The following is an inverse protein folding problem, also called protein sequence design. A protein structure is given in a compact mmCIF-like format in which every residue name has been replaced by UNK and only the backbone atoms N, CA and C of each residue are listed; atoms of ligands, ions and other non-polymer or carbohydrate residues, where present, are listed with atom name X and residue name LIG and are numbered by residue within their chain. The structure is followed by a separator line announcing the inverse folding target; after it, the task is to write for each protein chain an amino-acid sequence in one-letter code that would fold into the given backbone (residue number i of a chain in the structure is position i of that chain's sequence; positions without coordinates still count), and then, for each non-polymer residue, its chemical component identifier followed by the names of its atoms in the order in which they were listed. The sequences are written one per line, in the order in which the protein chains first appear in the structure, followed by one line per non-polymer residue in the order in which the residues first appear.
data_IF_959067850359
#
_entry.id   IF_959067850359
#
_cell.length_a   1.000
_cell.length_b   1.000
_cell.length_c   1.000
_cell.angle_alpha   90.00
_cell.angle_beta   90.00
_cell.angle_gamma   90.00
#
_symmetry.space_group_name_H-M   'P 1'
#
loop_
_entity.id
_entity.type
_entity.pdbx_description
1 polymer ?
#
# COMPACT_ATOMS: atom_id res chain seq x y z
N UNK A 1 -44.13 7.59 -45.71
CA UNK A 1 -44.48 6.53 -44.07
C UNK A 1 -42.91 6.58 -43.98
N UNK A 2 -42.58 7.33 -43.62
CA UNK A 2 -42.32 7.88 -41.86
C UNK A 2 -41.37 6.51 -41.25
N UNK A 3 -40.37 6.73 -40.78
CA UNK A 3 -39.78 7.66 -39.85
C UNK A 3 -38.05 7.20 -39.87
N UNK A 4 -37.40 8.32 -40.33
CA UNK A 4 -35.89 8.48 -40.62
C UNK A 4 -35.63 10.30 -40.21
N UNK A 5 -35.48 10.47 -39.14
CA UNK A 5 -35.46 12.31 -38.31
C UNK A 5 -35.87 11.98 -37.41
N UNK A 6 -35.07 12.74 -36.04
CA UNK A 6 -34.68 13.08 -34.95
C UNK A 6 -34.09 11.94 -34.64
N UNK A 7 -32.61 12.01 -33.48
CA UNK A 7 -32.35 13.40 -33.37
C UNK A 7 -30.67 13.60 -33.41
N UNK A 8 -29.85 14.17 -34.27
CA UNK A 8 -28.62 14.77 -34.30
C UNK A 8 -29.29 16.29 -34.25
N UNK A 9 -29.19 17.08 -32.76
CA UNK A 9 -29.32 18.70 -32.95
C UNK A 9 -29.57 18.99 -31.76
N UNK A 10 -28.84 18.89 -30.86
CA UNK A 10 -28.47 19.28 -29.44
C UNK A 10 -26.97 19.48 -28.66
N UNK A 11 -26.25 20.07 -29.76
CA UNK A 11 -24.94 21.00 -29.48
C UNK A 11 -25.49 22.37 -29.17
N UNK A 12 -24.78 22.70 -27.72
CA UNK A 12 -24.91 24.37 -27.44
C UNK A 12 -25.65 24.76 -26.92
N UNK A 13 -25.38 24.45 -25.17
CA UNK A 13 -26.05 25.43 -24.52
C UNK A 13 -26.18 24.77 -22.86
N UNK A 14 -25.12 24.80 -22.24
CA UNK A 14 -24.18 25.53 -20.98
C UNK A 14 -23.40 25.61 -20.84
N UNK A 15 -22.35 26.98 -21.69
CA UNK A 15 -21.13 27.83 -20.87
C UNK A 15 -21.63 28.66 -20.09
N UNK A 16 -21.16 29.00 -18.80
CA UNK A 16 -21.78 30.44 -17.67
C UNK A 16 -23.12 29.59 -16.98
N UNK A 17 -22.08 28.65 -15.72
CA UNK A 17 -22.61 29.11 -14.14
C UNK A 17 -21.78 28.40 -13.43
N UNK A 18 -20.58 27.91 -13.31
CA UNK A 18 -20.48 28.86 -11.71
C UNK A 18 -18.60 29.41 -12.35
N UNK A 19 -18.84 30.74 -12.54
CA UNK A 19 -17.77 31.85 -11.92
C UNK A 19 -18.52 32.62 -10.53
N UNK A 20 -17.64 31.66 -9.05
CA UNK A 20 -18.30 32.13 -7.96
C UNK A 20 -17.37 31.91 -6.86
N UNK A 21 -16.62 32.24 -6.30
CA UNK A 21 -15.42 32.21 -5.08
C UNK A 21 -14.79 31.49 -4.95
N UNK A 22 -13.41 31.86 -5.46
CA UNK A 22 -12.13 31.01 -5.24
C UNK A 22 -12.20 31.54 -4.08
N UNK A 23 -12.13 30.99 -2.71
CA UNK A 23 -11.69 31.17 -1.64
C UNK A 23 -10.06 30.58 -1.60
N UNK A 24 -9.36 30.58 -1.93
CA UNK A 24 -7.86 30.62 -1.58
C UNK A 24 -7.71 30.45 -0.36
N UNK A 25 -7.78 29.29 0.88
CA UNK A 25 -7.55 28.08 1.68
C UNK A 25 -6.14 28.30 1.61
N UNK A 26 -5.17 29.39 1.19
CA UNK A 26 -3.55 28.97 1.60
C UNK A 26 -3.47 28.62 3.22
N UNK A 27 -3.77 27.12 3.76
CA UNK A 27 -2.73 26.46 4.78
C UNK A 27 -1.33 26.48 4.24
N UNK A 28 -0.54 27.38 5.13
CA UNK A 28 0.50 27.31 5.25
C UNK A 28 0.93 26.24 5.49
N UNK A 29 1.10 24.91 4.96
CA UNK A 29 1.89 23.55 5.85
C UNK A 29 3.31 24.45 5.56
N UNK A 30 4.02 24.82 6.25
CA UNK A 30 5.44 24.87 6.40
C UNK A 30 5.95 24.59 7.91
N UNK A 31 6.47 23.09 7.39
CA UNK A 31 7.62 22.79 8.80
C UNK A 31 8.81 23.57 8.71
N UNK A 32 8.90 24.73 10.08
CA UNK A 32 9.92 25.38 10.52
C UNK A 32 12.06 24.48 10.23
N UNK A 33 12.62 24.77 9.38
CA UNK A 33 13.79 24.34 9.28
C UNK A 33 14.38 24.58 9.91
N UNK A 34 14.65 24.63 11.65
CA UNK A 34 15.76 24.63 12.37
C UNK A 34 17.21 24.40 12.10
N UNK A 35 17.86 24.71 11.83
CA UNK A 35 19.13 24.02 11.59
C UNK A 35 19.99 23.82 13.01
N UNK A 36 19.80 23.05 13.46
CA UNK A 36 21.06 22.87 14.57
C UNK A 36 22.07 22.08 14.55
N UNK A 37 23.09 22.73 14.18
CA UNK A 37 24.57 22.16 14.08
C UNK A 37 24.98 21.77 14.84
N UNK A 38 25.11 20.19 14.93
CA UNK A 38 25.86 19.10 16.46
C UNK A 38 27.16 18.82 15.53
N UNK A 39 28.23 19.49 16.39
CA UNK A 39 29.39 19.05 16.61
C UNK A 39 29.85 17.72 16.99
N UNK A 40 30.43 16.79 16.09
CA UNK A 40 31.16 15.57 16.07
C UNK A 40 32.18 15.10 17.42
N UNK A 41 31.87 14.42 18.25
CA UNK A 41 32.30 13.67 19.32
C UNK A 41 32.79 12.21 18.49
N UNK A 42 34.07 11.68 18.74
CA UNK A 42 35.00 10.65 18.21
C UNK A 42 34.60 10.25 20.00
N UNK A 43 33.94 9.02 19.84
CA UNK A 43 33.65 7.96 21.23
C UNK A 43 33.86 6.10 20.26
N UNK A 44 34.97 5.46 20.28
CA UNK A 44 34.78 4.33 20.67
C UNK A 44 33.67 3.50 21.70
N UNK A 45 32.65 3.27 21.28
CA UNK A 45 31.84 2.39 21.58
C UNK A 45 32.17 0.81 21.80
N UNK A 46 31.94 0.17 22.36
CA UNK A 46 31.97 -1.51 22.55
C UNK A 46 30.73 -1.94 21.63
N UNK A 47 31.13 -2.78 21.06
CA UNK A 47 30.52 -3.88 19.86
C UNK A 47 29.18 -4.54 21.12
N UNK A 48 27.88 -4.13 21.58
CA UNK A 48 27.01 -5.37 21.98
C UNK A 48 26.67 -5.93 20.84
N UNK A 49 27.24 -7.42 20.86
CA UNK A 49 26.11 -8.46 19.84
C UNK A 49 24.85 -8.20 20.99
N UNK A 50 23.97 -7.62 20.52
CA UNK A 50 22.67 -8.45 21.48
C UNK A 50 22.16 -9.73 20.39
N UNK A 51 21.94 -10.61 21.39
CA UNK A 51 21.11 -11.95 20.84
C UNK A 51 19.85 -11.73 20.35
N UNK A 52 19.46 -11.30 19.35
CA UNK A 52 17.94 -11.60 18.83
C UNK A 52 17.77 -12.57 19.41
N UNK A 53 16.33 -13.02 19.53
CA UNK A 53 15.46 -14.24 20.00
C UNK A 53 15.82 -15.32 18.78
N UNK A 54 15.51 -16.35 18.89
CA UNK A 54 15.59 -17.43 18.10
C UNK A 54 14.34 -17.23 16.75
N UNK A 55 13.27 -16.50 17.74
CA UNK A 55 11.99 -16.80 16.68
C UNK A 55 12.22 -16.15 15.64
N UNK A 56 12.60 -14.53 15.64
CA UNK A 56 13.30 -13.64 15.15
C UNK A 56 14.20 -13.87 14.11
N UNK A 57 15.43 -15.17 14.10
CA UNK A 57 16.21 -15.79 13.06
C UNK A 57 15.62 -16.68 12.07
N UNK A 58 14.30 -17.28 11.98
CA UNK A 58 13.54 -18.07 10.99
C UNK A 58 12.67 -16.70 10.71
N UNK A 59 11.87 -16.06 10.76
CA UNK A 59 11.37 -14.71 9.94
C UNK A 59 12.37 -14.16 9.18
N UNK A 60 14.01 -13.94 9.65
CA UNK A 60 14.99 -13.26 8.54
C UNK A 60 15.00 -14.22 7.39
N UNK A 61 15.49 -15.34 7.76
CA UNK A 61 15.58 -16.57 6.54
C UNK A 61 14.81 -16.68 5.80
N UNK A 62 13.01 -17.12 6.21
CA UNK A 62 11.80 -16.81 5.87
C UNK A 62 11.78 -15.56 4.51
N UNK A 63 12.10 -14.07 5.39
CA UNK A 63 11.95 -13.24 4.28
C UNK A 63 12.94 -12.93 3.30
N UNK A 64 14.43 -13.53 3.62
CA UNK A 64 15.22 -13.61 2.56
C UNK A 64 15.00 -14.35 1.85
N UNK A 65 14.59 -15.94 1.77
CA UNK A 65 13.84 -16.60 0.70
C UNK A 65 12.39 -15.66 0.06
N UNK A 66 11.71 -15.19 0.34
CA UNK A 66 10.77 -14.41 -0.54
C UNK A 66 11.70 -13.22 -1.40
N UNK A 67 12.75 -13.06 -0.53
CA UNK A 67 13.16 -11.87 -1.80
C UNK A 67 13.99 -12.54 -2.76
N UNK A 68 14.69 -13.44 -2.18
CA UNK A 68 15.00 -14.46 -3.36
C UNK A 68 14.01 -14.81 -4.47
N UNK A 69 12.95 -15.32 -4.40
CA UNK A 69 11.90 -15.68 -5.39
C UNK A 69 11.15 -14.47 -5.59
N UNK A 70 11.63 -13.23 -5.35
CA UNK A 70 11.04 -12.12 -6.06
C UNK A 70 11.78 -11.47 -7.01
N UNK A 71 13.53 -11.98 -7.02
CA UNK A 71 14.16 -11.73 -7.87
C UNK A 71 14.23 -12.41 -8.93
N UNK A 72 13.87 -13.94 -8.36
CA UNK A 72 13.74 -14.91 -9.63
C UNK A 72 12.83 -14.96 -10.70
N UNK A 73 11.17 -14.78 -10.25
CA UNK A 73 10.29 -14.39 -10.74
C UNK A 73 9.57 -13.55 -11.41
N UNK A 74 10.56 -12.03 -10.84
CA UNK A 74 10.20 -10.63 -11.18
C UNK A 74 11.55 -10.34 -12.24
N UNK A 75 12.88 -10.92 -12.18
CA UNK A 75 13.73 -10.96 -13.06
C UNK A 75 14.90 -9.28 -12.21
N UNK A 76 13.88 -8.71 -11.55
CA UNK A 76 14.36 -7.19 -11.10
C UNK A 76 15.22 -7.46 -9.76
N UNK A 77 16.43 -6.54 -10.12
CA UNK A 77 17.08 -6.42 -8.40
C UNK A 77 16.17 -6.03 -7.12
N UNK A 78 16.86 -6.72 -6.17
CA UNK A 78 16.33 -6.85 -5.09
C UNK A 78 17.46 -7.02 -4.21
N UNK A 79 18.17 -5.86 -3.27
CA UNK A 79 18.70 -6.16 -1.61
C UNK A 79 17.17 -6.17 -0.57
N UNK A 80 17.88 -7.22 0.40
CA UNK A 80 16.57 -7.50 1.18
C UNK A 80 16.88 -6.39 1.86
N UNK A 81 15.65 -5.33 2.46
CA UNK A 81 15.29 -4.31 2.94
C UNK A 81 15.36 -4.13 4.79
N UNK A 82 16.46 -3.50 5.18
CA UNK A 82 16.00 -3.27 6.56
C UNK A 82 15.00 -4.10 7.32
N UNK A 83 14.70 -4.55 8.35
CA UNK A 83 13.66 -4.99 8.85
C UNK A 83 13.27 -4.44 10.37
N UNK A 84 12.24 -3.93 10.40
CA UNK A 84 11.60 -2.61 11.57
C UNK A 84 10.69 -4.11 11.68
N UNK A 85 10.62 -4.36 13.05
CA UNK A 85 9.48 -5.18 13.67
C UNK A 85 8.85 -3.82 14.88
N UNK A 86 7.34 -3.79 15.01
CA UNK A 86 6.63 -3.05 15.33
C UNK A 86 5.35 -3.56 16.38
N UNK A 87 4.73 -3.37 16.62
CA UNK A 87 3.19 -3.55 17.41
C UNK A 87 2.19 -3.73 16.20
N UNK A 88 1.35 -4.51 16.60
CA UNK A 88 0.59 -4.44 15.23
C UNK A 88 -0.51 -3.26 15.20
N UNK A 89 -1.03 -2.57 16.13
CA UNK A 89 -1.68 -1.38 16.05
C UNK A 89 -1.09 -0.74 15.20
N UNK A 90 0.36 -0.21 15.62
CA UNK A 90 1.62 0.71 15.10
C UNK A 90 1.65 0.40 13.86
N UNK A 91 1.71 -1.08 13.34
CA UNK A 91 1.61 -1.75 11.63
C UNK A 91 0.55 -1.11 11.12
N UNK A 92 -0.74 -1.44 11.44
CA UNK A 92 -1.73 -0.62 10.64
C UNK A 92 -1.96 0.80 10.72
N UNK A 93 -1.34 1.50 11.65
CA UNK A 93 -1.42 2.71 11.85
C UNK A 93 -0.82 3.66 10.51
N UNK A 94 0.55 2.93 10.20
CA UNK A 94 1.49 3.00 9.65
C UNK A 94 1.52 3.01 8.54
N UNK A 95 0.72 1.59 8.39
CA UNK A 95 0.58 0.93 6.57
C UNK A 95 -0.60 2.15 5.93
N UNK A 96 -1.49 2.60 7.12
CA UNK A 96 -2.41 3.08 6.63
C UNK A 96 -2.50 4.78 6.30
N UNK A 97 -0.99 5.14 7.04
CA UNK A 97 -0.58 6.72 6.69
C UNK A 97 -0.11 6.59 5.13
N UNK A 98 0.85 5.53 4.77
CA UNK A 98 1.46 5.45 3.79
C UNK A 98 0.52 5.31 2.17
N UNK A 99 -0.35 4.21 2.39
CA UNK A 99 -1.26 4.21 1.39
C UNK A 99 -2.28 5.32 1.44
N UNK A 100 -2.24 6.41 1.63
CA UNK A 100 -3.07 8.03 1.94
C UNK A 100 -4.58 7.83 2.83
N UNK A 101 -4.66 6.22 3.38
CA UNK A 101 -5.92 5.93 3.86
C UNK A 101 -5.95 6.42 5.75
N UNK A 102 -4.77 7.13 6.07
CA UNK A 102 -4.83 7.64 7.39
C UNK A 102 -6.16 8.58 7.68
N UNK A 103 -6.77 7.71 7.72
CA UNK A 103 -8.54 8.02 8.23
C UNK A 103 -8.64 8.57 6.77
N UNK A 104 -9.65 7.82 6.06
CA UNK A 104 -9.88 7.93 5.04
C UNK A 104 -11.71 8.71 5.66
N UNK A 105 -11.29 10.19 6.23
CA UNK A 105 -12.78 10.72 6.54
C UNK A 105 -12.77 11.35 5.37
N UNK A 106 -13.64 10.20 4.57
CA UNK A 106 -14.95 10.66 3.34
C UNK A 106 -14.76 11.42 2.22
N UNK A 107 -13.28 11.80 1.97
CA UNK A 107 -13.42 12.88 1.04
C UNK A 107 -12.50 12.53 0.18
N UNK A 108 -11.66 11.15 -0.16
CA UNK A 108 -11.09 10.67 -1.19
C UNK A 108 -11.79 9.35 -2.13
N UNK A 109 -12.26 8.80 -1.29
CA UNK A 109 -13.21 7.72 -1.39
C UNK A 109 -14.45 8.05 -1.07
N UNK A 110 -15.15 8.14 -2.20
CA UNK A 110 -16.68 8.70 -2.85
C UNK A 110 -17.55 7.68 -1.64
N UNK A 111 -17.78 7.36 -0.72
CA UNK A 111 -18.44 6.24 -0.47
C UNK A 111 -19.74 6.84 -0.33
N UNK A 112 -20.38 7.74 -0.58
CA UNK A 112 -21.85 8.22 -1.32
C UNK A 112 -21.61 7.54 -3.10
N UNK A 113 -20.67 6.87 -3.40
CA UNK A 113 -20.87 6.44 -5.21
C UNK A 113 -20.43 5.44 -5.06
N UNK A 114 -19.96 4.15 -3.86
CA UNK A 114 -19.62 3.31 -3.64
C UNK A 114 -21.28 2.47 -2.91
N UNK A 115 -21.69 3.06 -2.08
CA UNK A 115 -23.13 2.95 -2.01
C UNK A 115 -23.95 3.02 -3.07
N UNK A 116 -24.48 4.11 -3.82
CA UNK A 116 -24.85 3.92 -4.97
C UNK A 116 -24.72 2.72 -5.81
N UNK A 117 -23.58 2.19 -6.35
CA UNK A 117 -23.29 1.22 -6.87
C UNK A 117 -23.71 0.40 -5.83
N UNK A 118 -24.00 -0.25 -4.81
CA UNK A 118 -24.19 -1.32 -3.63
C UNK A 118 -23.06 -1.76 -3.79
N UNK A 119 -21.87 -1.52 -3.41
CA UNK A 119 -20.76 -2.07 -3.31
C UNK A 119 -20.13 -1.76 -2.03
N UNK A 120 -21.06 -0.45 -0.74
CA UNK A 120 -20.58 0.04 0.67
C UNK A 120 -22.02 -0.32 1.06
N UNK A 121 -22.58 -0.83 1.98
CA UNK A 121 -24.21 -0.64 2.56
C UNK A 121 -23.85 1.04 3.02
N UNK A 122 -25.45 1.06 3.64
CA UNK A 122 -25.86 2.22 3.65
C UNK A 122 -25.24 2.42 5.28
N UNK A 123 -24.19 3.58 5.23
CA UNK A 123 -23.67 3.98 6.94
C UNK A 123 -22.68 3.25 7.39
N UNK A 124 -21.87 2.30 6.29
CA UNK A 124 -20.72 1.49 6.35
C UNK A 124 -19.31 2.54 6.06
N UNK A 125 -18.21 2.49 6.73
CA UNK A 125 -16.99 3.18 6.05
C UNK A 125 -16.49 2.62 4.72
N UNK A 126 -16.26 2.92 3.79
CA UNK A 126 -14.63 2.42 3.01
C UNK A 126 -13.87 2.40 3.79
N UNK A 127 -13.41 2.38 4.90
CA UNK A 127 -12.51 2.43 5.76
C UNK A 127 -12.43 0.55 5.86
N UNK A 128 -13.93 0.59 6.69
CA UNK A 128 -14.60 -0.93 7.02
C UNK A 128 -14.39 -1.83 6.03
N UNK A 129 -14.22 -1.59 4.89
CA UNK A 129 -13.93 -2.50 3.38
C UNK A 129 -12.30 -3.46 3.69
N UNK A 130 -11.82 -2.43 4.27
CA UNK A 130 -10.21 -2.72 4.64
C UNK A 130 -9.81 -3.65 5.81
N UNK A 131 -10.71 -4.80 5.82
CA UNK A 131 -10.19 -5.30 7.20
C UNK A 131 -8.94 -6.05 6.92
N UNK A 132 -8.55 -5.51 8.01
CA UNK A 132 -6.95 -5.72 8.27
C UNK A 132 -6.32 -7.20 9.06
N UNK A 133 -7.01 -8.06 8.21
CA UNK A 133 -6.84 -9.47 8.45
C UNK A 133 -5.32 -9.91 8.46
N UNK A 134 -4.67 -10.00 9.30
CA UNK A 134 -3.26 -10.36 9.46
C UNK A 134 -2.15 -9.58 8.20
N UNK A 135 -1.93 -7.91 8.10
CA UNK A 135 -0.82 -8.01 7.21
C UNK A 135 0.44 -8.36 8.74
N UNK A 136 1.37 -9.13 7.47
CA UNK A 136 2.85 -9.18 8.16
C UNK A 136 3.70 -8.18 8.18
N UNK A 137 3.17 -7.26 7.50
CA UNK A 137 4.21 -6.52 6.94
C UNK A 137 3.80 -5.31 5.64
N UNK A 138 4.17 -4.08 5.55
CA UNK A 138 4.13 -3.65 4.52
C UNK A 138 6.13 -3.22 4.09
N UNK A 139 6.09 -2.92 2.85
CA UNK A 139 7.40 -1.91 2.89
C UNK A 139 7.11 -0.34 2.22
N UNK A 140 8.07 0.10 2.94
CA UNK A 140 7.80 1.61 3.44
C UNK A 140 8.81 2.21 2.10
N UNK A 141 8.46 2.50 1.53
CA UNK A 141 9.36 3.29 0.12
C UNK A 141 10.34 4.56 0.17
N UNK A 142 9.53 5.29 1.63
CA UNK A 142 10.09 6.57 2.34
C UNK A 142 11.38 6.13 2.46
N UNK A 143 11.34 5.07 3.67
CA UNK A 143 12.70 4.97 4.41
C UNK A 143 13.26 3.44 3.67
N UNK A 144 12.82 3.24 2.81
CA UNK A 144 13.13 1.97 2.11
C UNK A 144 13.28 0.53 3.41
N UNK A 145 12.46 0.43 4.12
CA UNK A 145 12.39 -0.67 5.17
C UNK A 145 11.17 -1.25 5.09
N UNK A 146 11.21 -2.62 5.13
CA UNK A 146 10.47 -3.64 5.74
C UNK A 146 9.70 -3.71 6.91
N UNK A 147 8.57 -3.07 6.73
CA UNK A 147 7.88 -2.84 8.80
C UNK A 147 7.53 -4.17 8.52
N UNK A 148 8.01 -4.91 9.39
CA UNK A 148 6.60 -6.21 10.34
C UNK A 148 6.12 -6.48 11.52
N UNK A 149 5.12 -6.91 11.45
CA UNK A 149 4.33 -7.47 12.90
C UNK A 149 5.68 -7.96 13.62
N UNK A 150 5.53 -7.42 15.27
CA UNK A 150 6.11 -8.15 16.30
C UNK A 150 5.53 -9.61 16.81
N UNK A 151 6.49 -10.54 17.14
CA UNK A 151 5.54 -12.24 17.41
C UNK A 151 5.58 -12.45 15.97
N UNK A 152 5.81 -12.30 14.98
CA UNK A 152 5.33 -13.27 14.04
C UNK A 152 6.72 -14.21 14.04
N UNK A 153 5.29 -15.47 14.37
CA UNK A 153 6.92 -16.80 14.27
C UNK A 153 6.94 -16.98 13.34
N UNK A 154 6.04 -17.12 11.94
CA UNK A 154 6.00 -18.11 11.24
C UNK A 154 4.67 -17.28 10.51
N UNK A 155 4.99 -17.56 8.99
CA UNK A 155 3.90 -16.68 7.81
C UNK A 155 2.70 -17.95 7.33
N UNK A 156 1.54 -17.71 7.85
CA UNK A 156 0.18 -17.97 6.65
C UNK A 156 0.58 -18.13 5.28
N UNK A 157 0.32 -19.30 4.67
CA UNK A 157 0.53 -19.35 2.84
C UNK A 157 0.06 -17.31 2.46
N UNK A 158 -1.13 -17.23 3.17
CA UNK A 158 -1.29 -15.81 2.90
C UNK A 158 -0.52 -14.76 3.02
N UNK A 159 -0.10 -14.95 4.46
CA UNK A 159 1.19 -14.25 4.79
C UNK A 159 2.54 -13.91 4.12
N UNK A 160 2.71 -15.52 2.96
CA UNK A 160 3.49 -15.43 2.74
C UNK A 160 3.54 -14.62 1.33
N UNK A 161 2.13 -14.65 0.98
CA UNK A 161 1.46 -14.02 -0.68
C UNK A 161 1.96 -12.61 -0.51
N UNK A 162 1.44 -12.00 0.62
CA UNK A 162 1.50 -10.64 1.22
C UNK A 162 2.80 -10.43 0.90
N UNK A 163 3.53 -10.65 1.63
CA UNK A 163 5.20 -10.50 2.26
C UNK A 163 5.69 -10.22 0.42
N UNK A 164 5.15 -10.90 0.08
CA UNK A 164 5.89 -11.29 -1.76
C UNK A 164 5.49 -10.13 -2.18
N UNK A 165 4.30 -9.68 -2.33
CA UNK A 165 3.55 -8.54 -3.34
C UNK A 165 4.52 -7.22 -2.74
N UNK A 166 4.82 -7.02 -1.07
CA UNK A 166 5.29 -5.76 -0.74
C UNK A 166 6.83 -5.91 -0.88
N UNK A 167 7.55 -6.89 -1.23
CA UNK A 167 8.89 -7.14 -1.65
C UNK A 167 8.72 -7.03 -3.35
N UNK A 168 7.99 -7.46 -4.04
CA UNK A 168 7.92 -7.10 -5.49
C UNK A 168 7.98 -5.30 -5.59
N UNK A 169 7.03 -4.79 -4.41
CA UNK A 169 7.18 -3.25 -4.76
C UNK A 169 8.27 -2.35 -4.39
N UNK A 170 9.25 -3.07 -3.75
CA UNK A 170 9.99 -2.86 -3.04
C UNK A 170 11.76 -2.85 -4.63
N UNK A 171 11.35 -4.29 -4.77
CA UNK A 171 12.12 -4.42 -6.27
C UNK A 171 11.69 -3.48 -6.75
N UNK A 172 10.46 -2.96 -7.32
CA UNK A 172 10.21 -2.07 -8.45
C UNK A 172 10.62 -0.48 -7.79
N UNK A 173 10.86 -0.25 -6.59
CA UNK A 173 11.82 0.74 -5.98
C UNK A 173 12.83 1.19 -6.33
N UNK A 174 13.70 -0.05 -5.76
CA UNK A 174 15.18 -0.06 -6.32
C UNK A 174 15.29 -0.18 -7.67
N UNK A 175 14.60 -0.54 -8.49
CA UNK A 175 14.75 -0.25 -9.97
C UNK A 175 14.68 1.06 -10.73
N UNK A 176 13.64 1.26 -10.21
CA UNK A 176 12.95 2.50 -10.84
C UNK A 176 12.88 3.70 -10.25
N UNK A 177 12.59 3.66 -8.61
CA UNK A 177 12.64 4.70 -8.25
C UNK A 177 10.99 5.80 -8.16
N UNK A 178 10.02 4.30 -8.51
CA UNK A 178 8.80 5.13 -8.22
C UNK A 178 8.38 5.70 -7.46
N UNK A 179 8.15 5.60 -6.12
CA UNK A 179 7.77 6.47 -5.05
C UNK A 179 8.40 8.18 -5.14
N UNK A 180 9.88 8.17 -5.94
CA UNK A 180 10.39 9.56 -5.88
C UNK A 180 9.96 10.28 -7.37
N UNK A 181 9.48 9.37 -8.05
CA UNK A 181 8.35 9.81 -9.25
C UNK A 181 6.93 9.92 -9.01
N UNK A 182 6.39 9.61 -7.94
CA UNK A 182 5.07 9.28 -7.82
C UNK A 182 5.42 11.19 -6.78
N UNK A 183 5.82 10.91 -6.02
CA UNK A 183 6.17 12.33 -5.14
C UNK A 183 6.29 13.72 -6.22
N UNK A 184 7.17 13.11 -7.12
CA UNK A 184 7.06 14.26 -7.54
C UNK A 184 6.32 14.60 -8.58
N UNK A 185 5.12 13.82 -9.24
CA UNK A 185 3.91 13.96 -10.25
C UNK A 185 2.86 14.85 -9.02
N UNK A 186 2.51 14.17 -7.90
CA UNK A 186 2.00 15.19 -6.99
C UNK A 186 2.54 16.59 -6.63
N UNK A 187 3.39 16.76 -6.13
CA UNK A 187 4.21 18.09 -6.18
C UNK A 187 3.79 19.14 -7.36
N UNK A 188 4.05 18.81 -8.44
CA UNK A 188 3.88 19.03 -9.60
C UNK A 188 2.20 19.35 -10.39
N UNK A 189 1.18 18.72 -9.25
CA UNK A 189 -0.22 18.83 -9.34
C UNK A 189 -0.99 17.95 -10.50
N UNK A 190 0.16 16.75 -10.65
CA UNK A 190 0.08 15.94 -11.95
C UNK A 190 -0.94 14.38 -11.12
N UNK A 191 -2.05 15.09 -10.17
CA UNK A 191 -2.30 13.61 -9.03
C UNK A 191 -2.80 12.56 -10.48
N UNK A 192 -3.69 13.04 -11.02
CA UNK A 192 -3.96 11.94 -12.28
C UNK A 192 -2.74 11.05 -13.03
N UNK A 193 -1.90 11.55 -13.04
CA UNK A 193 -0.48 10.72 -13.37
C UNK A 193 0.64 9.74 -12.22
N UNK A 194 -0.09 10.68 -11.38
CA UNK A 194 0.47 9.87 -9.83
C UNK A 194 -0.52 8.73 -9.49
N UNK A 195 -1.66 8.66 -9.44
CA UNK A 195 -2.47 8.29 -9.32
C UNK A 195 -2.14 6.48 -10.29
N UNK A 196 -2.62 6.83 -11.77
CA UNK A 196 -2.02 5.97 -12.99
C UNK A 196 -0.40 5.22 -12.33
N UNK A 197 0.41 5.73 -12.03
CA UNK A 197 1.75 5.06 -11.59
C UNK A 197 1.54 4.23 -10.35
N UNK A 198 0.85 4.55 -9.78
CA UNK A 198 0.54 3.79 -8.21
C UNK A 198 -0.35 2.71 -8.29
N UNK A 199 -1.05 2.91 -9.16
CA UNK A 199 -2.36 1.65 -9.76
C UNK A 199 -1.13 0.79 -10.90
N UNK A 200 -0.09 1.10 -11.65
CA UNK A 200 0.45 0.04 -11.82
C UNK A 200 1.58 -0.34 -11.58
N UNK A 201 1.52 0.19 -10.80
CA UNK A 201 2.60 -0.75 -9.43
C UNK A 201 2.32 -1.75 -8.70
N UNK A 202 0.93 -1.41 -7.95
CA UNK A 202 0.49 -2.24 -7.30
C UNK A 202 -0.02 -3.16 -7.59
N UNK A 203 -0.49 -3.03 -9.26
CA UNK A 203 -1.16 -3.91 -10.40
C UNK A 203 0.29 -5.06 -10.15
N UNK A 204 1.09 -4.69 -11.00
CA UNK A 204 2.52 -5.38 -11.00
C UNK A 204 2.85 -5.80 -9.68
N UNK A 205 2.65 -5.52 -8.85
CA UNK A 205 3.33 -6.90 -7.60
C UNK A 205 2.09 -7.57 -7.34
N UNK A 206 0.80 -7.34 -7.27
CA UNK A 206 -0.14 -8.26 -7.13
C UNK A 206 -0.21 -8.96 -8.21
N UNK A 207 0.00 -9.07 -9.59
CA UNK A 207 0.49 -9.92 -10.73
C UNK A 207 1.63 -11.17 -10.67
N UNK A 208 2.68 -10.78 -9.95
CA UNK A 208 4.14 -11.39 -9.36
C UNK A 208 3.54 -12.06 -8.26
N UNK A 209 2.72 -11.60 -7.39
CA UNK A 209 2.23 -12.23 -5.95
C UNK A 209 1.86 -13.43 -6.15
N UNK A 210 0.56 -13.35 -7.41
CA UNK A 210 -0.37 -14.58 -8.21
C UNK A 210 0.79 -15.68 -9.30
N UNK A 211 2.19 -14.87 -9.34
CA UNK A 211 2.85 -16.25 -9.98
C UNK A 211 3.18 -16.91 -9.00
N UNK A 212 3.76 -16.37 -7.58
CA UNK A 212 4.44 -16.98 -6.93
C UNK A 212 3.49 -17.71 -6.26
N UNK A 213 1.86 -17.55 -5.99
CA UNK A 213 1.36 -18.65 -5.54
C UNK A 213 1.02 -19.51 -6.74
N UNK A 214 1.36 -19.58 -7.83
CA UNK A 214 0.83 -21.00 -9.32
C UNK A 214 1.86 -21.41 -8.91
N UNK A 215 3.35 -20.87 -9.35
CA UNK A 215 4.74 -21.31 -9.31
C UNK A 215 5.67 -22.28 -8.07
N UNK A 216 5.42 -21.25 -6.39
CA UNK A 216 6.05 -21.92 -5.58
C UNK A 216 5.30 -22.72 -4.49
N UNK A 217 3.62 -22.43 -4.81
CA UNK A 217 3.22 -23.14 -3.29
C UNK A 217 2.49 -24.65 -4.12
N UNK A 218 2.04 -25.02 -3.37
CA UNK A 218 1.35 -26.46 -3.53
C UNK A 218 -0.16 -26.26 -3.58
N UNK A 219 -0.91 -27.16 -4.00
CA UNK A 219 -2.72 -26.91 -3.97
C UNK A 219 -2.91 -26.55 -2.80
N UNK A 220 -2.50 -27.40 -1.81
CA UNK A 220 -2.89 -27.02 0.10
C UNK A 220 -3.33 -25.85 -0.03
N UNK A 221 -1.50 -25.11 0.04
CA UNK A 221 -1.54 -23.75 0.50
C UNK A 221 -2.34 -22.90 -0.74
N UNK A 222 -2.43 -23.39 -1.72
CA UNK A 222 -3.41 -22.19 -2.67
C UNK A 222 -4.73 -22.12 -2.28
N UNK A 223 -4.90 -23.79 -1.46
CA UNK A 223 -6.52 -23.52 -1.03
C UNK A 223 -6.47 -22.80 0.17
N UNK A 224 -5.37 -22.99 0.89
CA UNK A 224 -5.70 -22.33 2.35
C UNK A 224 -5.51 -20.78 2.20
N UNK A 225 -4.67 -19.73 1.41
CA UNK A 225 -4.66 -18.72 0.88
C UNK A 225 -6.31 -18.28 0.57
N UNK A 226 -7.11 -19.17 -0.10
CA UNK A 226 -8.17 -18.74 -0.09
C UNK A 226 -9.25 -18.56 0.98
N UNK A 227 -9.33 -19.68 1.10
CA UNK A 227 -10.36 -20.07 3.03
C UNK A 227 -9.59 -18.75 3.83
N UNK A 228 -8.69 -17.80 4.30
CA UNK A 228 -7.79 -17.08 4.86
C UNK A 228 -8.53 -16.03 4.51
N UNK A 229 -8.73 -15.62 3.04
CA UNK A 229 -8.96 -14.07 2.11
C UNK A 229 -10.55 -14.43 2.49
N UNK A 230 -11.61 -15.23 2.49
CA UNK A 230 -12.19 -15.49 2.52
C UNK A 230 -13.01 -14.96 4.12
N UNK A 231 -11.90 -15.50 5.14
CA UNK A 231 -12.39 -15.32 6.57
C UNK A 231 -11.77 -14.10 6.61
N UNK A 232 -10.73 -13.07 6.12
CA UNK A 232 -10.46 -11.87 6.40
C UNK A 232 -12.12 -11.05 5.85
N UNK A 233 -12.60 -11.29 4.57
CA UNK A 233 -13.36 -10.64 4.59
C UNK A 233 -14.99 -10.87 5.12
N UNK A 234 -14.38 -11.91 5.80
CA UNK A 234 -15.99 -12.03 6.45
C UNK A 234 -15.95 -11.18 7.36
N UNK A 235 -14.57 -10.87 8.12
CA UNK A 235 -14.63 -9.98 9.37
C UNK A 235 -14.92 -8.93 9.29
N UNK A 236 -14.23 -7.98 8.07
CA UNK A 236 -14.96 -6.76 7.82
C UNK A 236 -16.32 -6.93 7.26
N UNK A 237 -17.16 -7.50 7.12
CA UNK A 237 -18.68 -7.26 6.55
C UNK A 237 -19.66 -7.82 8.27
N UNK A 238 -19.13 -8.25 9.22
CA UNK A 238 -19.84 -8.49 10.33
C UNK A 238 -19.39 -7.34 11.36
N UNK A 239 -20.95 -6.66 11.57
CA UNK A 239 -20.89 -5.27 12.67
C UNK A 239 -20.60 -6.02 14.12
N UNK A 240 -20.25 -5.16 14.87
CA UNK A 240 -20.16 -5.04 16.28
C UNK A 240 -21.22 -5.21 16.85
#
# INVERSE_FOLDING_TARGET
MNRIALAVCALALIVAACAGSREEVVEEFLPSLESTTTTAANGDLPSTTTTRPAEDQQIDELIAGLADQVREIRGLPLALPPLEFVPGDQLEERYQALNGLKSIGSTRINEAYLQALGVLPEGDSAADLVSFCSLPGFFDPESATLVLREGLADLTPYGRRLLFDELAGAATNEAHDWWGTMASLERSGNTEAAVGLWALVQGDAAFHAEQYVAESLDSTDQFAIRLEEIACQQESTSPP
#
